data_IF_673755522453
#
_entry.id   IF_673755522453
#
_cell.length_a   1.000
_cell.length_b   1.000
_cell.length_c   1.000
_cell.angle_alpha   90.00
_cell.angle_beta   90.00
_cell.angle_gamma   90.00
#
_symmetry.space_group_name_H-M   'P 1'
#
loop_
_entity.id
_entity.type
_entity.pdbx_description
1 polymer ?
#
# COMPACT_ATOMS: atom_id res chain seq x y z
N UNK A 1 -8.34 -34.29 46.62
CA UNK A 1 -6.82 -33.30 45.66
C UNK A 1 -6.58 -32.02 46.28
N UNK A 2 -5.63 -31.48 46.40
CA UNK A 2 -5.36 -30.54 46.64
C UNK A 2 -5.82 -29.05 45.80
N UNK A 3 -6.10 -29.76 44.25
CA UNK A 3 -7.57 -28.83 43.67
C UNK A 3 -8.61 -28.35 43.66
N UNK A 4 -9.29 -29.29 44.05
CA UNK A 4 -10.76 -29.45 44.50
C UNK A 4 -11.11 -28.74 45.87
N UNK A 5 -9.58 -28.54 46.65
CA UNK A 5 -9.85 -27.71 48.28
C UNK A 5 -9.17 -26.21 47.18
N UNK A 6 -9.03 -26.21 46.84
CA UNK A 6 -8.45 -24.46 46.59
C UNK A 6 -6.79 -24.19 47.13
N UNK A 7 -6.35 -25.02 47.49
CA UNK A 7 -5.26 -25.01 48.03
C UNK A 7 -4.13 -25.03 47.03
N UNK A 8 -4.05 -24.37 45.97
CA UNK A 8 -3.08 -24.38 44.83
C UNK A 8 -1.83 -23.07 45.16
N UNK A 9 -0.63 -23.83 45.39
CA UNK A 9 0.48 -22.94 45.06
C UNK A 9 0.10 -21.53 44.63
N UNK A 10 -0.44 -20.32 44.97
CA UNK A 10 -0.46 -19.18 43.99
C UNK A 10 0.37 -18.22 44.43
N UNK A 11 1.40 -17.54 43.43
CA UNK A 11 2.34 -16.42 43.58
C UNK A 11 1.13 -15.14 43.41
N UNK A 12 0.91 -14.35 44.69
CA UNK A 12 -0.19 -13.19 44.92
C UNK A 12 1.15 -11.93 44.97
N UNK A 13 1.50 -11.56 43.86
CA UNK A 13 2.42 -10.29 43.66
C UNK A 13 2.09 -8.84 44.32
N UNK A 14 2.28 -8.02 45.34
CA UNK A 14 1.84 -7.40 46.13
C UNK A 14 2.30 -6.25 45.19
N UNK A 15 1.91 -5.57 44.65
CA UNK A 15 2.14 -4.08 43.89
C UNK A 15 2.22 -3.18 44.75
N UNK A 16 3.49 -3.22 45.13
CA UNK A 16 4.00 -2.08 45.85
C UNK A 16 4.59 -0.47 44.76
N UNK A 17 3.90 0.63 45.34
CA UNK A 17 4.50 1.73 44.76
C UNK A 17 6.20 1.64 44.48
N UNK A 18 7.32 1.47 45.32
CA UNK A 18 8.81 1.01 44.60
C UNK A 18 8.84 -0.23 44.10
N UNK A 19 8.06 -1.51 43.63
CA UNK A 19 8.41 -2.22 42.45
C UNK A 19 7.92 -1.24 41.05
N UNK A 20 6.94 -0.91 41.28
CA UNK A 20 6.09 -0.29 40.27
C UNK A 20 6.98 1.03 39.71
N UNK A 21 7.60 1.98 40.33
CA UNK A 21 9.17 2.91 39.85
C UNK A 21 10.13 1.77 39.40
N UNK A 22 10.22 0.64 40.28
CA UNK A 22 11.48 -0.27 39.50
C UNK A 22 11.36 -0.55 38.14
N UNK A 23 10.18 -0.89 37.67
CA UNK A 23 10.15 -1.67 36.94
C UNK A 23 9.65 -0.74 35.73
N UNK A 24 9.01 -0.15 35.81
CA UNK A 24 9.18 1.53 34.61
C UNK A 24 10.72 2.10 34.68
N UNK A 25 11.35 1.93 36.07
CA UNK A 25 12.17 2.70 35.08
C UNK A 25 13.44 1.80 34.65
N UNK A 26 13.43 0.02 34.66
CA UNK A 26 13.95 -0.72 33.86
C UNK A 26 13.86 -1.05 32.45
N UNK A 27 12.17 -0.75 31.88
CA UNK A 27 11.40 -0.73 30.87
C UNK A 27 12.14 0.77 30.24
N UNK A 28 12.38 2.01 31.25
CA UNK A 28 12.70 3.23 30.20
C UNK A 28 14.14 3.30 29.83
N UNK A 29 14.90 2.49 30.98
CA UNK A 29 16.75 2.49 30.59
C UNK A 29 16.80 1.34 29.72
N UNK A 30 16.08 0.33 29.16
CA UNK A 30 15.74 -0.19 27.51
C UNK A 30 15.22 0.44 26.47
N UNK A 31 14.27 1.26 26.30
CA UNK A 31 13.06 1.84 25.86
C UNK A 31 14.12 2.99 24.97
N UNK A 32 14.85 3.69 26.02
CA UNK A 32 15.49 5.09 25.70
C UNK A 32 16.50 4.81 24.46
N UNK A 33 17.57 4.06 24.88
CA UNK A 33 18.53 4.17 23.95
C UNK A 33 18.01 2.88 22.15
N UNK A 34 16.76 2.30 22.64
CA UNK A 34 16.03 1.65 21.68
C UNK A 34 15.54 3.16 20.57
N UNK A 35 15.02 3.87 21.57
CA UNK A 35 14.40 4.82 20.66
C UNK A 35 14.96 6.04 20.38
N UNK A 36 16.26 6.12 20.77
CA UNK A 36 17.55 6.77 20.33
C UNK A 36 18.10 6.21 19.25
N UNK A 37 18.05 4.89 18.54
CA UNK A 37 18.89 4.35 17.44
C UNK A 37 17.76 4.60 16.59
N UNK A 38 16.81 4.24 16.92
CA UNK A 38 15.61 4.39 16.02
C UNK A 38 15.24 5.54 14.93
N UNK A 39 15.57 6.81 16.21
CA UNK A 39 15.25 8.42 15.28
C UNK A 39 16.39 8.72 14.72
N UNK A 40 18.02 7.93 15.47
CA UNK A 40 18.86 8.17 14.40
C UNK A 40 18.74 7.42 12.81
N UNK A 41 18.41 6.21 12.85
CA UNK A 41 18.27 5.48 11.64
C UNK A 41 16.73 6.66 10.65
N UNK A 42 15.81 6.63 11.90
CA UNK A 42 14.84 7.63 10.30
C UNK A 42 15.46 9.15 10.16
N UNK A 43 16.06 9.79 10.71
CA UNK A 43 16.59 10.97 10.11
C UNK A 43 17.89 10.43 9.13
N UNK A 44 17.87 9.52 8.83
CA UNK A 44 18.77 9.26 7.42
C UNK A 44 18.24 9.02 6.28
N UNK A 45 17.02 8.63 6.63
CA UNK A 45 16.58 8.78 5.54
C UNK A 45 15.48 9.92 4.45
N UNK A 46 15.92 9.74 3.25
CA UNK A 46 15.99 11.46 2.74
C UNK A 46 14.84 10.77 1.69
N UNK A 47 13.52 11.60 1.70
CA UNK A 47 12.63 11.77 1.65
C UNK A 47 12.50 12.98 0.42
N UNK A 48 11.91 12.96 -0.32
CA UNK A 48 11.70 14.42 -1.48
C UNK A 48 10.08 14.07 -2.31
N UNK A 49 9.61 14.68 -2.08
CA UNK A 49 7.93 14.87 -2.37
C UNK A 49 7.63 16.27 -3.18
N UNK A 50 6.79 15.49 -4.87
CA UNK A 50 6.84 16.71 -5.14
C UNK A 50 4.95 16.63 -6.05
N UNK A 51 4.61 17.97 -5.61
CA UNK A 51 2.72 17.70 -5.94
C UNK A 51 3.00 17.96 -7.32
N UNK A 52 2.29 16.92 -8.03
CA UNK A 52 2.54 17.06 -9.54
C UNK A 52 0.65 17.61 -9.80
N UNK A 53 0.00 17.42 -8.82
CA UNK A 53 -1.41 17.81 -9.13
C UNK A 53 -1.72 19.35 -9.03
N UNK A 54 -0.68 20.60 -8.25
CA UNK A 54 -1.09 21.59 -8.06
C UNK A 54 -0.71 22.37 -9.53
N UNK A 55 0.72 21.48 -9.94
CA UNK A 55 1.87 22.27 -10.85
C UNK A 55 1.87 21.67 -11.82
N UNK A 56 1.23 20.40 -12.51
CA UNK A 56 0.92 19.99 -13.67
C UNK A 56 -0.41 20.79 -14.09
N UNK A 57 -0.79 21.55 -13.89
CA UNK A 57 -2.51 21.62 -14.04
C UNK A 57 -2.52 23.32 -14.42
N UNK A 58 -2.58 23.56 -15.46
CA UNK A 58 -2.76 25.14 -15.65
C UNK A 58 -3.34 26.12 -15.35
N UNK A 59 -3.13 27.14 -15.11
CA UNK A 59 -3.78 28.01 -14.69
C UNK A 59 -5.41 28.07 -14.32
N UNK A 60 -5.71 27.80 -16.17
CA UNK A 60 -7.63 27.82 -16.35
C UNK A 60 -8.30 26.59 -15.76
N UNK A 61 -7.02 26.03 -15.41
CA UNK A 61 -7.88 24.46 -14.43
C UNK A 61 -7.49 24.32 -13.04
N UNK A 62 -7.09 25.64 -12.48
CA UNK A 62 -6.59 24.91 -11.65
C UNK A 62 -8.01 24.60 -10.32
N UNK A 63 -9.17 25.21 -10.78
CA UNK A 63 -10.64 25.33 -9.89
C UNK A 63 -11.21 23.83 -10.26
N UNK A 64 -10.89 23.60 -11.63
CA UNK A 64 -11.70 22.70 -12.23
C UNK A 64 -10.46 21.90 -12.70
N UNK A 65 -10.49 20.50 -11.74
CA UNK A 65 -8.77 20.02 -12.06
C UNK A 65 -9.51 18.36 -13.08
N UNK A 66 -11.18 18.50 -12.74
CA UNK A 66 -11.46 17.00 -13.12
C UNK A 66 -11.86 17.40 -14.88
N UNK A 67 -12.02 18.32 -14.91
CA UNK A 67 -12.26 19.08 -16.28
C UNK A 67 -11.14 18.94 -16.95
N UNK A 68 -9.75 19.49 -16.49
CA UNK A 68 -8.30 19.14 -17.28
C UNK A 68 -8.21 17.88 -17.34
N UNK A 69 -8.19 16.51 -16.62
CA UNK A 69 -8.44 15.11 -16.67
C UNK A 69 -9.08 14.71 -17.88
N UNK A 70 -10.46 15.01 -18.04
CA UNK A 70 -11.89 14.59 -18.78
C UNK A 70 -11.41 15.52 -20.50
N UNK A 71 -10.44 16.46 -20.60
CA UNK A 71 -10.51 16.83 -22.17
C UNK A 71 -9.19 16.08 -22.92
N UNK A 72 -9.68 15.93 -23.86
CA UNK A 72 -8.61 15.36 -25.14
C UNK A 72 -7.82 16.15 -26.16
N UNK A 73 -8.42 17.76 -25.75
CA UNK A 73 -7.68 18.64 -26.30
C UNK A 73 -6.13 19.31 -25.99
N UNK A 74 -6.08 18.94 -24.38
CA UNK A 74 -5.06 19.45 -23.99
C UNK A 74 -3.65 18.16 -23.55
N UNK A 75 -2.77 18.53 -23.89
CA UNK A 75 -1.59 17.55 -23.20
C UNK A 75 -1.60 17.80 -21.96
N UNK A 76 -1.41 16.22 -21.42
CA UNK A 76 -0.80 15.56 -20.12
C UNK A 76 0.07 15.40 -19.76
N UNK A 77 0.95 16.18 -20.60
CA UNK A 77 2.63 15.89 -20.00
C UNK A 77 3.17 16.97 -19.27
N UNK A 78 3.96 16.37 -18.36
CA UNK A 78 4.25 17.32 -17.44
C UNK A 78 5.41 16.94 -17.10
N UNK A 79 6.63 18.07 -17.24
CA UNK A 79 8.14 17.59 -16.91
C UNK A 79 8.43 17.98 -15.68
N UNK A 80 8.99 17.86 -14.51
CA UNK A 80 8.95 18.24 -13.30
C UNK A 80 10.65 18.07 -13.22
N UNK A 81 11.59 19.09 -12.92
CA UNK A 81 12.96 18.65 -12.45
C UNK A 81 12.51 18.58 -10.70
N UNK A 82 12.81 17.50 -10.20
CA UNK A 82 13.40 17.40 -8.99
C UNK A 82 15.04 17.86 -8.43
N UNK A 83 15.26 18.80 -7.42
CA UNK A 83 16.31 18.85 -7.24
C UNK A 83 16.60 18.58 -5.79
N UNK A 84 17.94 17.31 -5.98
CA UNK A 84 18.34 16.41 -4.94
C UNK A 84 18.94 17.37 -3.89
N UNK A 85 18.78 17.98 -2.73
CA UNK A 85 19.93 18.42 -2.03
C UNK A 85 21.01 17.88 -1.58
N UNK A 86 20.08 16.99 -0.84
CA UNK A 86 21.07 15.91 0.30
C UNK A 86 21.16 14.65 -0.30
N UNK A 87 22.45 14.03 -0.21
CA UNK A 87 23.30 12.83 -0.84
C UNK A 87 21.97 11.62 -0.88
N UNK A 88 21.25 10.64 -1.70
CA UNK A 88 20.74 9.82 -1.55
C UNK A 88 21.35 8.68 -1.52
N UNK A 89 21.63 7.91 -0.74
CA UNK A 89 22.42 6.68 -0.76
C UNK A 89 21.82 5.07 -1.34
N UNK A 90 22.27 4.60 -2.36
CA UNK A 90 21.56 3.58 -3.14
C UNK A 90 21.31 2.20 -1.95
N UNK A 91 19.81 1.95 -2.29
CA UNK A 91 18.76 1.74 -4.08
C UNK A 91 17.81 2.62 -3.35
N UNK A 92 17.77 4.27 -4.58
CA UNK A 92 16.45 4.65 -4.27
C UNK A 92 15.20 3.91 -4.90
N UNK A 93 14.11 4.41 -4.00
CA UNK A 93 12.85 3.81 -4.69
C UNK A 93 11.95 5.06 -4.77
N UNK A 94 10.99 4.81 -6.06
CA UNK A 94 10.23 6.11 -6.62
C UNK A 94 8.81 5.54 -6.07
N UNK A 95 7.78 6.17 -5.49
CA UNK A 95 6.60 6.05 -4.85
C UNK A 95 5.76 7.33 -5.86
N UNK A 96 4.67 6.88 -5.91
CA UNK A 96 3.06 7.38 -6.19
C UNK A 96 2.30 7.90 -4.80
N UNK A 97 2.04 8.73 -4.40
CA UNK A 97 1.00 8.99 -3.46
C UNK A 97 -0.39 9.41 -3.69
N UNK A 98 -1.33 8.91 -3.14
CA UNK A 98 -3.16 8.98 -3.73
C UNK A 98 -4.01 9.75 -2.53
N UNK A 99 -3.87 10.55 -2.12
CA UNK A 99 -5.04 11.05 -1.58
C UNK A 99 -6.12 11.09 -2.11
N UNK A 100 -7.37 10.61 -0.77
CA UNK A 100 -8.61 10.72 -1.01
C UNK A 100 -9.14 9.58 -1.42
N UNK A 101 -8.18 8.92 -1.81
CA UNK A 101 -8.25 7.48 -2.30
C UNK A 101 -8.66 6.15 -1.08
N UNK A 102 -9.72 5.84 -1.25
CA UNK A 102 -9.94 5.03 0.12
C UNK A 102 -10.05 3.48 -0.56
N UNK A 103 -8.80 3.02 -0.78
CA UNK A 103 -8.82 1.32 -0.72
C UNK A 103 -9.51 0.83 0.67
N UNK A 104 -9.13 1.15 1.31
CA UNK A 104 -9.49 0.29 3.11
C UNK A 104 -11.30 1.25 3.37
N UNK A 105 -11.96 2.17 3.06
CA UNK A 105 -13.44 2.24 3.77
C UNK A 105 -13.93 1.33 3.82
N UNK A 106 -14.43 0.19 4.79
CA UNK A 106 -15.62 -0.43 5.55
C UNK A 106 -16.63 -0.84 4.19
N UNK A 107 -16.31 -1.04 2.76
CA UNK A 107 -16.80 -2.20 1.84
C UNK A 107 -15.52 -3.39 1.93
N UNK A 108 -15.21 -3.65 3.21
CA UNK A 108 -14.09 -4.48 3.31
C UNK A 108 -13.92 -5.87 2.35
N UNK A 109 -15.17 -6.57 2.23
CA UNK A 109 -15.80 -7.50 1.56
C UNK A 109 -16.25 -7.03 -0.42
N UNK A 110 -15.92 -6.29 -0.80
CA UNK A 110 -16.36 -5.77 -2.21
C UNK A 110 -15.00 -5.69 -2.76
N UNK A 111 -14.18 -4.74 -2.52
CA UNK A 111 -13.21 -4.34 -3.57
C UNK A 111 -11.62 -5.61 -3.19
N UNK A 112 -11.59 -5.62 -2.13
CA UNK A 112 -10.66 -6.93 -1.70
C UNK A 112 -10.66 -8.13 -1.64
N UNK A 113 -12.75 -8.32 -2.37
CA UNK A 113 -12.67 -9.71 -2.70
C UNK A 113 -12.90 -9.98 -4.04
N UNK A 114 -13.22 -9.15 -4.86
CA UNK A 114 -13.84 -8.58 -6.31
C UNK A 114 -12.24 -8.75 -7.10
N UNK A 115 -11.44 -9.85 -6.44
CA UNK A 115 -10.38 -10.12 -7.14
C UNK A 115 -10.52 -12.04 -7.26
N UNK A 116 -9.97 -12.41 -8.32
CA UNK A 116 -10.16 -13.95 -8.09
C UNK A 116 -8.69 -14.23 -8.29
N UNK A 117 -7.98 -14.51 -7.08
CA UNK A 117 -6.98 -15.54 -7.01
C UNK A 117 -6.25 -16.24 -8.42
N UNK A 118 -7.69 -17.02 -9.12
CA UNK A 118 -6.98 -18.12 -10.03
C UNK A 118 -6.87 -17.34 -11.03
N UNK A 119 -7.48 -16.61 -11.52
CA UNK A 119 -7.07 -15.41 -12.96
C UNK A 119 -5.72 -14.71 -12.32
N UNK A 120 -5.19 -13.92 -11.26
CA UNK A 120 -4.45 -13.45 -11.32
C UNK A 120 -3.08 -14.21 -11.21
N UNK A 121 -3.11 -15.62 -11.02
CA UNK A 121 -1.78 -16.56 -10.76
C UNK A 121 -1.61 -16.99 -11.65
N UNK A 122 -2.10 -16.88 -13.12
CA UNK A 122 -2.00 -16.67 -15.21
C UNK A 122 -2.26 -16.95 -15.83
N UNK A 123 -2.37 -16.59 -17.04
CA UNK A 123 -2.70 -16.57 -18.50
C UNK A 123 -2.73 -18.13 -18.48
N UNK A 124 -1.59 -19.01 -18.24
CA UNK A 124 -1.04 -20.28 -18.41
C UNK A 124 -2.28 -21.47 -18.07
N UNK A 125 -2.75 -21.16 -16.89
CA UNK A 125 -4.09 -22.10 -16.25
C UNK A 125 -5.28 -21.64 -17.39
N UNK A 126 -5.39 -20.84 -17.65
CA UNK A 126 -7.03 -20.77 -18.66
C UNK A 126 -6.77 -21.59 -20.44
N UNK A 127 -4.89 -22.00 -20.46
CA UNK A 127 -5.13 -22.89 -21.45
C UNK A 127 -5.07 -23.76 -21.05
N UNK A 128 -4.87 -24.07 -20.11
CA UNK A 128 -4.70 -26.08 -19.63
C UNK A 128 -6.07 -26.05 -19.65
N UNK A 129 -7.05 -25.36 -19.19
CA UNK A 129 -8.19 -25.51 -18.42
C UNK A 129 -9.18 -25.54 -19.61
N UNK A 130 -8.67 -25.08 -20.74
CA UNK A 130 -8.98 -25.44 -22.33
C UNK A 130 -9.50 -26.77 -23.04
N UNK A 131 -8.13 -27.23 -22.88
CA UNK A 131 -7.56 -28.56 -23.21
C UNK A 131 -8.31 -29.98 -22.07
N UNK A 132 -8.94 -29.59 -20.96
CA UNK A 132 -10.10 -30.39 -20.29
C UNK A 132 -11.44 -30.60 -20.53
N UNK A 133 -12.33 -29.72 -20.83
CA UNK A 133 -13.62 -29.42 -21.34
C UNK A 133 -13.81 -29.51 -22.51
N UNK A 134 -13.65 -30.78 -23.02
CA UNK A 134 -14.11 -31.61 -24.58
C UNK A 134 -14.85 -32.91 -24.08
N UNK A 135 -15.65 -33.10 -23.40
CA UNK A 135 -16.59 -34.40 -23.69
C UNK A 135 -18.56 -33.70 -22.71
N UNK A 136 -19.23 -33.79 -23.43
CA UNK A 136 -20.42 -33.53 -23.20
C UNK A 136 -21.05 -32.51 -23.18
N UNK A 137 -21.66 -32.30 -24.78
CA UNK A 137 -23.20 -32.08 -25.12
C UNK A 137 -24.28 -30.83 -24.20
N UNK A 138 -24.20 -29.82 -24.97
CA UNK A 138 -25.20 -28.97 -25.11
C UNK A 138 -25.07 -27.29 -24.91
N UNK A 139 -25.64 -26.40 -25.82
CA UNK A 139 -25.98 -25.43 -25.72
C UNK A 139 -24.31 -23.83 -25.82
N UNK A 140 -24.15 -23.74 -26.34
CA UNK A 140 -22.88 -22.48 -26.86
C UNK A 140 -23.69 -21.06 -26.25
N UNK A 141 -23.69 -20.87 -24.72
CA UNK A 141 -23.75 -19.46 -24.46
C UNK A 141 -22.12 -18.95 -24.55
N UNK A 142 -21.89 -18.42 -25.55
CA UNK A 142 -21.17 -17.07 -25.35
C UNK A 142 -20.92 -16.12 -24.29
N UNK A 143 -20.47 -16.45 -22.96
CA UNK A 143 -20.75 -15.27 -22.45
C UNK A 143 -19.37 -14.43 -22.20
N UNK A 144 -19.88 -13.40 -23.05
CA UNK A 144 -18.64 -11.94 -22.80
C UNK A 144 -17.38 -12.37 -21.94
N UNK A 145 -16.13 -12.37 -23.08
CA UNK A 145 -15.09 -11.40 -22.38
C UNK A 145 -14.86 -11.03 -20.94
N UNK A 146 -14.91 -11.43 -19.80
CA UNK A 146 -15.01 -11.10 -18.49
C UNK A 146 -13.56 -10.32 -18.54
N UNK A 147 -13.60 -9.00 -18.81
CA UNK A 147 -12.13 -7.80 -18.84
C UNK A 147 -12.29 -8.48 -17.35
N UNK A 148 -10.91 -8.11 -17.52
CA UNK A 148 -9.92 -8.58 -16.02
C UNK A 148 -10.30 -7.09 -15.11
N UNK A 149 -11.28 -7.23 -14.55
CA UNK A 149 -11.56 -5.56 -13.77
C UNK A 149 -12.35 -5.63 -12.88
N UNK A 150 -12.35 -6.96 -12.11
CA UNK A 150 -13.20 -7.03 -10.74
C UNK A 150 -12.33 -5.06 -10.01
N UNK A 151 -13.04 -4.47 -9.47
CA UNK A 151 -12.96 -2.94 -8.82
C UNK A 151 -11.11 -2.55 -8.93
N UNK A 152 -10.68 -3.09 -8.55
CA UNK A 152 -8.89 -3.41 -8.16
C UNK A 152 -8.06 -3.46 -9.69
N UNK A 153 -8.72 -4.54 -10.52
CA UNK A 153 -8.39 -4.61 -11.45
C UNK A 153 -8.73 -3.16 -12.39
N UNK A 154 -9.96 -2.68 -12.16
CA UNK A 154 -10.45 -1.48 -13.44
C UNK A 154 -10.05 -0.52 -13.16
N UNK A 155 -9.91 -0.28 -11.92
CA UNK A 155 -9.40 1.04 -10.88
C UNK A 155 -7.76 1.17 -11.16
N UNK A 156 -6.89 0.47 -12.33
CA UNK A 156 -5.39 0.16 -12.48
C UNK A 156 -4.65 1.54 -12.90
N UNK A 157 -3.93 2.17 -12.22
CA UNK A 157 -3.35 3.71 -12.49
C UNK A 157 -3.25 2.87 -13.76
N UNK A 158 -2.87 3.94 -15.12
CA UNK A 158 -2.03 3.78 -16.26
C UNK A 158 -0.55 4.10 -16.32
N UNK A 159 0.03 3.07 -16.23
CA UNK A 159 1.76 2.92 -16.35
C UNK A 159 2.21 3.90 -17.27
N UNK A 160 1.98 4.15 -18.20
CA UNK A 160 2.18 5.05 -19.36
C UNK A 160 3.25 5.81 -19.02
N UNK A 161 3.27 6.80 -17.78
CA UNK A 161 4.23 7.24 -17.03
C UNK A 161 5.07 7.35 -17.08
N UNK A 162 6.08 7.97 -17.32
CA UNK A 162 7.71 7.52 -17.38
C UNK A 162 8.22 7.27 -16.17
N UNK A 163 8.71 5.99 -15.78
CA UNK A 163 10.12 6.02 -14.88
C UNK A 163 10.92 6.90 -14.69
N UNK A 164 10.80 7.71 -14.15
CA UNK A 164 11.63 8.55 -13.69
C UNK A 164 13.42 8.33 -14.37
N UNK A 165 13.71 8.85 -15.08
CA UNK A 165 15.17 8.53 -15.22
C UNK A 165 15.81 9.31 -14.85
N UNK A 166 16.58 8.49 -13.57
CA UNK A 166 17.77 9.48 -12.66
C UNK A 166 18.75 9.63 -13.80
N UNK A 167 18.98 10.70 -14.04
CA UNK A 167 20.40 11.48 -14.31
C UNK A 167 21.15 11.93 -13.28
N UNK A 168 22.18 10.95 -13.25
CA UNK A 168 23.17 11.52 -12.25
C UNK A 168 24.15 12.48 -13.20
N UNK A 169 24.23 13.57 -12.44
CA UNK A 169 25.37 14.44 -12.42
C UNK A 169 26.48 14.34 -12.21
#
# INVERSE_FOLDING_TARGET
SKFWQQESRSYKPRLTPAMIVAVFAVIGAVFIPIGVIILHASSKVVEIVDHYDSDCVPANFRENKVGFIRSTNTSKTCIRKIIVRKLMKSPVFVYYELHGFHQNHLRETRYAKDKSNKQLRSKAQTLLGKVTESTSSGRMSFRKNSQAGGLIGGAKLNATKPHSTVERA
#
